data_IF_011547811726
#
_entry.id   IF_011547811726
#
_cell.length_a   1.000
_cell.length_b   1.000
_cell.length_c   1.000
_cell.angle_alpha   90.00
_cell.angle_beta   90.00
_cell.angle_gamma   90.00
#
_symmetry.space_group_name_H-M   'P 1'
#
loop_
_entity.id
_entity.type
_entity.pdbx_description
1 polymer ?
#
# COMPACT_ATOMS: atom_id res chain seq x y z
N UNK A 1 -17.19 -11.08 25.87
CA UNK A 1 -16.35 -10.12 25.14
C UNK A 1 -17.19 -9.88 24.05
N UNK A 2 -18.09 -8.41 23.82
CA UNK A 2 -18.90 -8.42 22.61
C UNK A 2 -17.49 -8.31 21.31
N UNK A 3 -17.24 -9.34 20.14
CA UNK A 3 -17.26 -8.68 18.85
C UNK A 3 -17.39 -7.53 18.02
N UNK A 4 -16.75 -6.38 18.81
CA UNK A 4 -16.63 -5.02 18.22
C UNK A 4 -17.36 -5.17 17.07
N UNK A 5 -18.43 -3.98 16.47
CA UNK A 5 -18.30 -3.18 15.41
C UNK A 5 -17.73 -2.64 15.16
N UNK A 6 -16.51 -3.02 14.72
CA UNK A 6 -15.31 -1.89 14.73
C UNK A 6 -15.20 -1.15 13.37
N UNK A 7 -14.98 0.00 13.21
CA UNK A 7 -15.56 0.52 12.07
C UNK A 7 -14.40 0.41 11.28
N UNK A 8 -14.12 -0.05 10.01
CA UNK A 8 -12.91 -0.28 9.60
C UNK A 8 -11.83 0.23 9.53
N UNK A 9 -10.36 -0.21 9.47
CA UNK A 9 -9.48 0.42 10.04
C UNK A 9 -9.34 1.26 8.98
N UNK A 10 -9.15 3.00 9.59
CA UNK A 10 -8.33 3.84 8.84
C UNK A 10 -6.86 4.04 8.87
N UNK A 11 -6.52 4.51 7.35
CA UNK A 11 -4.90 4.83 6.88
C UNK A 11 -4.79 6.14 6.98
N UNK A 12 -3.68 6.52 7.29
CA UNK A 12 -3.27 7.55 6.69
C UNK A 12 -1.70 7.27 6.12
N UNK A 13 -1.86 8.22 4.83
CA UNK A 13 -0.64 7.52 3.89
C UNK A 13 0.09 8.95 3.06
N UNK A 14 1.28 8.71 3.80
CA UNK A 14 1.90 9.85 3.03
C UNK A 14 3.18 9.61 2.02
N UNK A 15 2.96 10.08 0.76
CA UNK A 15 3.86 9.69 -0.35
C UNK A 15 5.16 10.71 -0.21
N UNK A 16 5.71 9.95 -1.00
CA UNK A 16 7.35 10.59 -1.54
C UNK A 16 7.23 12.06 -1.60
N UNK A 17 5.99 12.56 -2.75
CA UNK A 17 5.67 13.85 -3.03
C UNK A 17 5.30 14.82 -2.09
N UNK A 18 5.31 14.14 -0.90
CA UNK A 18 4.87 15.53 -0.16
C UNK A 18 3.70 15.65 0.56
N UNK A 19 2.62 15.00 -0.03
CA UNK A 19 1.76 14.89 0.14
C UNK A 19 1.24 14.11 0.70
N UNK A 20 -0.08 13.87 1.77
CA UNK A 20 -0.57 12.74 2.70
C UNK A 20 -2.21 13.22 2.45
N UNK A 21 -2.97 12.01 3.22
CA UNK A 21 -4.46 11.80 3.13
C UNK A 21 -4.79 10.56 4.26
N UNK A 22 -6.20 10.87 4.12
CA UNK A 22 -6.90 9.74 4.92
C UNK A 22 -7.51 9.12 4.42
N UNK A 23 -7.47 7.86 4.48
CA UNK A 23 -8.16 6.79 3.21
C UNK A 23 -8.56 5.39 4.33
N UNK A 24 -9.56 4.62 3.86
CA UNK A 24 -9.56 3.33 3.90
C UNK A 24 -8.85 2.53 3.36
N UNK A 25 -9.10 1.02 3.75
CA UNK A 25 -8.53 -0.15 3.45
C UNK A 25 -8.68 0.29 1.62
N UNK A 26 -10.02 0.44 1.08
CA UNK A 26 -9.64 0.17 -0.42
C UNK A 26 -8.94 1.41 -1.11
N UNK A 27 -8.95 2.86 -0.48
CA UNK A 27 -7.98 3.31 -1.23
C UNK A 27 -6.38 3.47 -0.59
N UNK A 28 -6.07 2.59 0.78
CA UNK A 28 -4.96 2.13 0.66
C UNK A 28 -4.55 1.44 -0.72
N UNK A 29 -5.00 0.63 -1.10
CA UNK A 29 -4.83 -0.83 -2.18
C UNK A 29 -4.78 -0.14 -3.36
N UNK A 30 -5.75 1.01 -3.65
CA UNK A 30 -5.76 1.95 -5.13
C UNK A 30 -4.63 2.56 -4.96
N UNK A 31 -4.09 3.16 -3.88
CA UNK A 31 -2.89 4.14 -3.57
C UNK A 31 -1.45 3.44 -4.03
N UNK A 32 -1.24 2.07 -3.24
CA UNK A 32 0.00 1.40 -3.75
C UNK A 32 -0.25 0.71 -5.14
N UNK A 33 -1.49 0.56 -6.28
CA UNK A 33 -1.18 -0.04 -7.25
C UNK A 33 -1.04 1.19 -8.10
N UNK A 34 -1.46 2.55 -7.81
CA UNK A 34 -0.82 3.72 -8.44
C UNK A 34 0.97 3.57 -8.30
N UNK A 35 1.24 3.64 -7.37
CA UNK A 35 2.66 3.72 -6.76
C UNK A 35 3.28 2.58 -7.66
N UNK A 36 2.79 1.14 -7.67
CA UNK A 36 3.56 0.21 -8.06
C UNK A 36 3.09 0.41 -9.71
N UNK A 37 2.58 1.43 -10.69
CA UNK A 37 2.67 1.65 -12.02
C UNK A 37 3.88 2.30 -11.86
N UNK A 38 3.61 3.50 -10.64
CA UNK A 38 4.23 4.91 -11.36
C UNK A 38 5.93 4.69 -11.33
N UNK A 39 6.10 3.40 -10.22
CA UNK A 39 7.73 3.30 -10.10
C UNK A 39 8.12 2.79 -11.03
N UNK A 40 7.10 1.82 -12.16
CA UNK A 40 7.38 1.44 -13.45
C UNK A 40 8.14 2.15 -14.39
N UNK A 41 7.71 3.58 -14.59
CA UNK A 41 7.68 4.55 -15.19
C UNK A 41 9.07 5.20 -14.95
N UNK A 42 9.63 5.11 -13.91
CA UNK A 42 10.61 6.27 -13.21
C UNK A 42 11.71 5.44 -12.64
N UNK A 43 13.01 5.52 -13.13
CA UNK A 43 14.20 4.90 -13.36
C UNK A 43 14.83 4.01 -11.89
N UNK A 44 14.99 3.05 -11.79
CA UNK A 44 15.39 2.02 -10.80
C UNK A 44 15.89 2.75 -9.20
N UNK A 45 16.81 3.91 -9.10
CA UNK A 45 17.23 3.87 -8.35
C UNK A 45 16.90 4.65 -7.10
N UNK A 46 15.29 4.84 -6.74
CA UNK A 46 14.73 5.39 -5.88
C UNK A 46 13.28 4.91 -5.39
N UNK A 47 13.53 3.63 -4.82
CA UNK A 47 11.98 2.62 -4.61
C UNK A 47 11.44 4.16 -3.62
N UNK A 48 9.86 4.20 -3.76
CA UNK A 48 9.13 5.19 -2.97
C UNK A 48 8.19 4.47 -2.34
N UNK A 49 8.69 4.17 -1.19
CA UNK A 49 7.52 3.12 -0.46
C UNK A 49 7.01 4.46 0.31
N UNK A 50 5.94 4.29 0.65
CA UNK A 50 4.93 5.27 1.22
C UNK A 50 4.70 5.07 2.73
N UNK A 51 4.95 6.49 3.57
CA UNK A 51 5.04 5.92 5.24
C UNK A 51 3.68 6.07 4.65
N UNK A 52 3.17 4.62 6.11
CA UNK A 52 1.92 4.21 6.28
C UNK A 52 1.42 4.77 7.78
N UNK A 53 0.40 5.13 8.17
CA UNK A 53 -0.33 5.25 9.69
C UNK A 53 -1.66 3.96 9.84
N UNK A 54 -1.66 3.61 10.92
CA UNK A 54 -2.85 2.84 11.13
C UNK A 54 -3.51 3.68 11.99
N UNK A 55 -4.99 4.01 12.11
CA UNK A 55 -5.93 4.26 13.66
C UNK A 55 -5.93 3.23 14.15
N UNK A 56 -5.65 3.31 15.59
CA UNK A 56 -5.63 2.58 16.99
C UNK A 56 -7.04 3.11 17.75
N UNK A 57 -7.35 4.09 17.34
CA UNK A 57 -8.67 4.89 17.88
C UNK A 57 -9.17 6.13 17.26
N UNK A 58 -10.07 6.68 18.33
CA UNK A 58 -10.36 8.13 17.79
C UNK A 58 -9.92 8.89 16.78
N UNK A 59 -8.24 9.15 17.67
CA UNK A 59 -7.60 10.18 17.31
C UNK A 59 -6.04 10.27 17.53
N UNK A 60 -5.81 8.23 16.91
CA UNK A 60 -4.22 8.34 17.54
C UNK A 60 -4.26 7.70 16.42
N UNK A 61 -3.15 7.45 15.57
CA UNK A 61 -2.48 7.16 14.27
C UNK A 61 -1.14 6.31 15.08
N UNK A 62 -0.92 4.82 14.45
CA UNK A 62 0.51 4.24 14.63
C UNK A 62 1.47 4.23 13.27
N UNK A 63 2.79 4.48 13.67
CA UNK A 63 3.08 4.28 12.11
C UNK A 63 3.50 2.74 11.96
N UNK A 64 3.55 2.45 10.75
CA UNK A 64 3.91 1.43 10.40
C UNK A 64 5.09 1.19 9.24
N UNK A 65 5.78 0.19 9.54
CA UNK A 65 6.74 -0.07 8.62
C UNK A 65 6.28 -0.62 7.26
N UNK A 66 6.74 -0.21 6.06
CA UNK A 66 5.98 -0.74 4.62
C UNK A 66 7.46 -1.13 4.44
N UNK A 67 7.05 -2.68 3.54
CA UNK A 67 8.53 -3.41 2.86
C UNK A 67 7.88 -3.54 1.77
N UNK A 68 8.57 -3.57 0.57
CA UNK A 68 8.54 -4.00 -1.21
C UNK A 68 9.19 -5.09 -1.48
N UNK A 69 8.46 -5.71 -2.19
CA UNK A 69 8.85 -7.09 -2.88
C UNK A 69 8.19 -7.32 -4.58
N UNK A 70 9.26 -7.01 -5.51
CA UNK A 70 8.56 -7.59 -7.01
C UNK A 70 8.33 -9.04 -6.86
N UNK A 71 6.95 -9.76 -7.35
CA UNK A 71 6.60 -11.06 -7.26
C UNK A 71 6.27 -11.13 -8.54
N UNK A 72 6.34 -10.12 -9.55
CA UNK A 72 5.26 -10.59 -10.96
C UNK A 72 6.77 -11.28 -11.59
N UNK A 73 6.45 -12.04 -12.83
CA UNK A 73 7.38 -13.16 -13.45
C UNK A 73 7.37 -12.42 -14.70
N UNK A 74 8.12 -12.77 -15.95
CA UNK A 74 8.25 -12.37 -17.16
C UNK A 74 6.94 -12.53 -18.20
N UNK A 75 5.92 -12.97 -17.58
CA UNK A 75 4.87 -12.91 -18.03
C UNK A 75 3.74 -13.00 -17.35
N UNK A 76 3.47 -12.26 -16.35
CA UNK A 76 3.00 -11.69 -15.32
C UNK A 76 3.27 -10.48 -15.62
N UNK A 77 2.52 -9.05 -16.20
CA UNK A 77 2.30 -8.28 -15.59
C UNK A 77 2.72 -7.59 -14.07
N UNK A 78 3.20 -5.90 -13.96
CA UNK A 78 4.23 -5.76 -12.78
C UNK A 78 3.39 -6.04 -11.59
N UNK A 79 3.61 -6.80 -10.87
CA UNK A 79 3.08 -7.71 -9.34
C UNK A 79 3.87 -6.92 -8.29
N UNK A 80 3.78 -6.70 -7.36
CA UNK A 80 4.30 -6.16 -5.97
C UNK A 80 3.37 -6.39 -4.57
N UNK A 81 4.27 -7.16 -3.88
CA UNK A 81 4.03 -7.50 -2.89
C UNK A 81 4.17 -6.43 -1.82
N UNK A 82 3.58 -5.51 -1.17
CA UNK A 82 3.02 -5.02 -0.18
C UNK A 82 3.07 -5.31 1.11
N UNK A 83 4.41 -5.36 2.39
CA UNK A 83 4.01 -5.76 3.54
C UNK A 83 3.93 -4.67 4.42
N UNK A 84 2.86 -4.27 5.69
CA UNK A 84 2.40 -3.72 6.58
C UNK A 84 2.97 -4.55 7.93
N UNK A 85 3.96 -3.29 8.34
CA UNK A 85 4.98 -4.22 9.80
C UNK A 85 4.27 -3.03 10.71
N UNK A 86 3.99 -3.65 11.78
CA UNK A 86 3.96 -2.81 12.92
C UNK A 86 4.75 -2.82 13.58
N UNK A 87 5.41 -0.90 13.86
CA UNK A 87 6.44 -1.07 14.57
C UNK A 87 6.81 -1.11 15.86
N UNK A 88 5.83 -0.78 16.43
CA UNK A 88 6.08 -1.02 18.22
C UNK A 88 5.80 -3.19 18.31
N UNK A 89 5.55 -3.75 17.90
CA UNK A 89 5.33 -5.59 17.97
C UNK A 89 6.65 -6.22 17.11
N UNK A 90 6.56 -5.78 15.76
CA UNK A 90 7.05 -6.07 14.50
C UNK A 90 6.47 -7.45 13.75
N UNK A 91 5.04 -7.48 14.31
CA UNK A 91 4.31 -8.07 13.64
C UNK A 91 3.98 -7.84 12.10
N UNK A 92 3.18 -8.50 11.17
CA UNK A 92 2.93 -8.52 9.51
C UNK A 92 1.62 -8.31 10.32
N UNK A 93 1.09 -6.70 10.02
CA UNK A 93 -0.11 -6.49 10.16
C UNK A 93 -0.77 -6.44 8.47
N UNK A 94 -0.30 -6.70 7.75
CA UNK A 94 -1.02 -7.31 6.47
C UNK A 94 -0.08 -7.38 5.07
N UNK A 95 -0.54 -8.01 4.16
CA UNK A 95 0.26 -8.10 3.07
C UNK A 95 -0.79 -8.19 1.80
N UNK A 96 -0.36 -7.48 0.68
CA UNK A 96 -0.74 -6.75 0.14
C UNK A 96 -0.05 -7.37 -1.50
N UNK A 97 -0.95 -7.82 -2.31
CA UNK A 97 -0.71 -7.92 -4.15
C UNK A 97 -1.19 -6.69 -4.51
N UNK A 98 -0.51 -6.16 -5.45
CA UNK A 98 -0.84 -4.85 -6.49
C UNK A 98 -0.10 -5.82 -7.72
N UNK A 99 -1.34 -5.35 -8.72
CA UNK A 99 -0.69 -5.61 -10.18
C UNK A 99 -1.00 -4.67 -11.21
N UNK A 100 -0.27 -4.30 -11.63
CA UNK A 100 -0.20 -3.48 -13.18
C UNK A 100 -0.69 -4.69 -14.26
N UNK A 101 -2.18 -4.83 -14.74
CA UNK A 101 -2.41 -5.58 -16.09
C UNK A 101 -2.33 -4.12 -16.99
N UNK A 102 -1.82 -3.80 -17.89
CA UNK A 102 -1.68 -3.07 -19.02
C UNK A 102 -3.26 -3.17 -19.51
N UNK A 103 -4.06 -2.37 -19.66
CA UNK A 103 -5.22 -2.27 -20.31
C UNK A 103 -5.19 -3.26 -21.74
N UNK A 104 -6.12 -4.30 -21.97
CA UNK A 104 -5.58 -4.62 -23.10
C UNK A 104 -5.60 -4.04 -24.33
N UNK A 105 -4.83 -4.32 -25.05
CA UNK A 105 -4.40 -2.93 -26.24
C UNK A 105 -6.18 -2.95 -27.03
N UNK A 106 -7.21 -2.68 -26.85
CA UNK A 106 -8.26 -2.35 -27.91
C UNK A 106 -7.84 -1.65 -28.86
N UNK A 107 -7.44 -2.27 -29.85
CA UNK A 107 -7.43 -1.55 -30.98
C UNK A 107 -8.87 -1.42 -31.38
N UNK A 108 -9.27 -0.25 -31.36
CA UNK A 108 -10.03 0.54 -32.16
C UNK A 108 -10.27 0.78 -33.23
#
# INVERSE_FOLDING_TARGET
MREGDGDPPRYFVALSSGTGYLTDHTGLVETLQRQSEFDWYVAEDVPMVPTIWISVGDSEFRQLRMTRRHVGGSRTCIEEQWTLIDTRTGQVVERLTTSYAEPEPGWA
#
